data_IF_678008302161
#
_entry.id   IF_678008302161
#
_cell.length_a   1.000
_cell.length_b   1.000
_cell.length_c   1.000
_cell.angle_alpha   90.00
_cell.angle_beta   90.00
_cell.angle_gamma   90.00
#
_symmetry.space_group_name_H-M   'P 1'
#
loop_
_entity.id
_entity.type
_entity.pdbx_description
1 polymer ?
#
# COMPACT_ATOMS: atom_id res chain seq x y z
N UNK A 1 -20.08 -0.24 10.31
CA UNK A 1 -20.78 0.22 9.21
C UNK A 1 -20.03 -0.19 8.52
N UNK A 2 -19.83 -1.50 7.68
CA UNK A 2 -19.41 -2.70 6.75
C UNK A 2 -18.91 -1.54 5.42
N UNK A 3 -20.35 -0.72 5.13
CA UNK A 3 -20.42 -0.40 3.77
C UNK A 3 -19.03 1.26 3.95
N UNK A 4 -19.50 1.63 5.42
CA UNK A 4 -18.65 2.82 5.64
C UNK A 4 -17.00 2.77 5.28
N UNK A 5 -16.74 1.46 5.89
CA UNK A 5 -15.28 1.07 5.70
C UNK A 5 -14.51 0.75 4.40
N UNK A 6 -15.24 -0.04 3.06
CA UNK A 6 -15.57 -0.30 2.13
C UNK A 6 -15.73 1.51 1.13
N UNK A 7 -16.20 2.10 1.50
CA UNK A 7 -16.00 3.15 0.66
C UNK A 7 -15.17 4.43 1.02
N UNK A 8 -14.32 4.61 2.39
CA UNK A 8 -13.60 5.04 2.73
C UNK A 8 -12.14 3.98 1.87
N UNK A 9 -12.27 2.83 2.09
CA UNK A 9 -10.86 1.99 1.31
C UNK A 9 -10.66 2.11 0.21
N UNK A 10 -11.76 2.24 -0.64
CA UNK A 10 -12.19 2.50 -1.77
C UNK A 10 -11.75 4.03 -2.65
N UNK A 11 -12.43 4.78 -1.76
CA UNK A 11 -11.76 6.56 -1.68
C UNK A 11 -9.87 6.61 -1.58
N UNK A 12 -9.68 6.46 -0.84
CA UNK A 12 -8.10 6.04 -0.23
C UNK A 12 -7.42 5.91 -1.82
N UNK A 13 -8.08 4.19 -2.12
CA UNK A 13 -6.56 3.88 -2.93
C UNK A 13 -7.15 4.27 -4.33
N UNK A 14 -8.73 4.54 -5.09
CA UNK A 14 -9.08 5.39 -6.54
C UNK A 14 -8.76 6.44 -6.28
N UNK A 15 -8.76 7.83 -5.76
CA UNK A 15 -8.56 9.12 -5.29
C UNK A 15 -7.41 9.61 -5.05
N UNK A 16 -6.56 9.29 -3.45
CA UNK A 16 -5.39 9.61 -3.16
C UNK A 16 -4.31 8.85 -3.25
N UNK A 17 -4.35 7.62 -3.52
CA UNK A 17 -2.66 6.39 -3.76
C UNK A 17 -2.90 6.32 -5.22
N UNK A 18 -3.83 6.19 -6.13
CA UNK A 18 -4.00 6.23 -7.56
C UNK A 18 -4.05 7.88 -8.09
N UNK A 19 -4.52 8.20 -7.68
CA UNK A 19 -5.37 9.36 -8.70
C UNK A 19 -4.13 10.69 -7.93
N UNK A 20 -3.93 10.77 -6.99
CA UNK A 20 -2.84 11.86 -6.65
C UNK A 20 -1.55 11.55 -6.48
N UNK A 21 -0.93 10.36 -5.69
CA UNK A 21 0.26 9.97 -5.69
C UNK A 21 0.91 9.78 -6.45
N UNK A 22 0.33 8.43 -7.04
CA UNK A 22 0.98 7.87 -8.47
C UNK A 22 1.39 9.18 -9.55
N UNK A 23 -0.03 9.78 -9.39
CA UNK A 23 0.22 10.71 -10.76
C UNK A 23 1.44 11.96 -10.53
N UNK A 24 1.48 12.01 -9.17
CA UNK A 24 2.49 12.91 -8.94
C UNK A 24 3.86 12.53 -9.31
N UNK A 25 4.15 11.11 -8.51
CA UNK A 25 5.48 10.53 -9.03
C UNK A 25 6.00 10.46 -10.16
N UNK A 26 5.05 10.00 -10.89
CA UNK A 26 5.77 10.23 -12.09
C UNK A 26 6.70 10.72 -13.20
N UNK A 27 6.87 11.83 -12.55
CA UNK A 27 7.90 12.43 -13.12
C UNK A 27 9.80 12.17 -12.73
N UNK A 28 9.66 11.33 -11.25
CA UNK A 28 10.32 10.94 -10.14
C UNK A 28 10.83 9.80 -10.51
N UNK A 29 9.73 8.60 -11.23
CA UNK A 29 10.47 7.46 -11.29
C UNK A 29 11.00 7.22 -12.58
N UNK A 30 10.64 8.19 -13.77
CA UNK A 30 11.43 8.86 -14.53
C UNK A 30 12.89 9.37 -14.59
N UNK A 31 13.22 9.95 -13.41
CA UNK A 31 14.06 10.99 -13.21
C UNK A 31 15.53 9.73 -13.19
N UNK A 32 16.76 10.30 -13.44
CA UNK A 32 17.96 10.29 -13.52
C UNK A 32 18.35 9.86 -11.81
N UNK A 33 17.59 10.34 -11.01
CA UNK A 33 18.14 10.42 -9.57
C UNK A 33 17.22 9.27 -9.10
N UNK A 34 18.44 8.08 -9.22
CA UNK A 34 18.01 6.49 -8.88
C UNK A 34 17.32 6.55 -7.39
N UNK A 35 17.69 7.46 -6.66
CA UNK A 35 17.39 7.31 -5.22
C UNK A 35 16.12 8.00 -4.85
N UNK A 36 15.41 9.04 -5.30
CA UNK A 36 14.41 9.69 -5.32
C UNK A 36 13.53 8.46 -5.75
N UNK A 37 13.06 8.21 -7.05
CA UNK A 37 12.68 6.98 -7.87
C UNK A 37 12.39 5.84 -6.83
N UNK A 38 13.69 5.02 -5.89
CA UNK A 38 13.63 3.92 -5.05
C UNK A 38 12.96 4.39 -3.80
N UNK A 39 12.84 5.67 -3.51
CA UNK A 39 11.97 6.45 -1.86
C UNK A 39 10.60 6.41 -2.62
N UNK A 40 10.22 6.80 -3.58
CA UNK A 40 8.85 6.79 -4.18
C UNK A 40 8.18 5.54 -4.29
N UNK A 41 8.63 4.57 -4.53
CA UNK A 41 8.24 3.13 -4.63
C UNK A 41 8.48 2.43 -3.29
N UNK A 42 9.50 2.73 -2.44
CA UNK A 42 9.25 1.94 -0.88
C UNK A 42 8.24 2.88 -0.41
N UNK A 43 7.50 4.06 -0.34
CA UNK A 43 6.38 4.71 0.15
C UNK A 43 5.27 3.72 -0.76
N UNK A 44 5.29 4.07 -2.13
CA UNK A 44 4.27 3.58 -2.77
C UNK A 44 3.94 1.99 -2.06
N UNK A 45 5.02 1.03 -1.92
CA UNK A 45 5.15 -0.33 -1.36
C UNK A 45 4.35 -0.72 -0.25
N UNK A 46 4.77 0.26 1.08
CA UNK A 46 4.02 0.39 2.43
C UNK A 46 2.90 0.86 2.13
N UNK A 47 2.59 1.52 1.37
CA UNK A 47 0.85 2.11 1.29
C UNK A 47 0.27 0.90 0.82
N UNK A 48 0.56 0.14 -0.37
CA UNK A 48 0.07 -0.84 -0.70
C UNK A 48 -0.17 -2.08 0.44
N UNK A 49 1.31 -2.63 0.85
CA UNK A 49 1.14 -3.39 1.92
C UNK A 49 0.12 -3.00 2.81
N UNK A 50 -0.02 -1.68 3.64
CA UNK A 50 -0.98 -1.58 4.60
C UNK A 50 -2.39 -1.75 3.98
N UNK A 51 -2.85 -1.02 2.70
CA UNK A 51 -3.77 -1.62 1.79
C UNK A 51 -4.86 -2.61 1.95
N UNK A 52 -3.74 -3.46 1.48
CA UNK A 52 -3.92 -5.18 1.48
C UNK A 52 -4.33 -5.33 2.49
N UNK A 53 -3.79 -5.44 3.72
CA UNK A 53 -4.11 -6.24 4.83
C UNK A 53 -5.74 -6.01 5.75
N UNK A 54 -5.75 -3.61 5.40
CA UNK A 54 -6.86 -3.67 5.48
C UNK A 54 -8.01 -4.17 4.42
N UNK A 55 -7.65 -4.56 3.30
CA UNK A 55 -8.57 -5.17 2.42
C UNK A 55 -9.14 -6.58 2.42
N UNK A 56 -8.02 -7.40 3.51
CA UNK A 56 -8.52 -8.26 3.50
C UNK A 56 -9.99 -9.03 3.63
N UNK A 57 -10.23 -8.31 5.31
CA UNK A 57 -11.42 -9.06 5.52
C UNK A 57 -12.83 -8.20 4.01
N UNK A 58 -12.55 -7.91 3.43
CA UNK A 58 -13.73 -7.85 2.44
C UNK A 58 -13.23 -8.81 1.09
N UNK A 59 -12.00 -8.44 0.69
CA UNK A 59 -11.79 -9.38 -0.88
C UNK A 59 -10.29 -10.26 -0.17
N UNK A 60 -10.21 -11.38 0.60
CA UNK A 60 -8.97 -12.41 1.23
C UNK A 60 -8.53 -12.73 0.05
N UNK A 61 -9.10 -13.53 -0.65
CA UNK A 61 -8.15 -14.07 -2.06
C UNK A 61 -7.17 -13.30 -3.06
N UNK A 62 -8.26 -11.96 -3.44
CA UNK A 62 -7.25 -11.03 -4.40
C UNK A 62 -6.55 -10.45 -3.16
N UNK A 63 -6.32 -10.16 -2.27
CA UNK A 63 -5.34 -9.46 -1.58
C UNK A 63 -4.25 -10.44 -1.14
N UNK A 64 -4.17 -11.47 -1.02
CA UNK A 64 -3.01 -13.11 -1.14
C UNK A 64 -2.47 -13.07 -1.77
N UNK A 65 -3.15 -13.19 -3.01
CA UNK A 65 -2.58 -13.32 -4.50
C UNK A 65 -1.60 -11.90 -4.66
N UNK A 66 -2.03 -11.00 -4.31
CA UNK A 66 -1.56 -9.58 -4.74
C UNK A 66 -0.44 -9.23 -3.29
N UNK A 67 -0.60 -9.70 -2.63
CA UNK A 67 0.79 -9.60 -1.53
C UNK A 67 1.55 -10.51 -1.59
N UNK A 68 1.43 -11.27 -2.25
CA UNK A 68 2.46 -12.89 -2.41
C UNK A 68 3.43 -12.06 -3.10
N UNK A 69 3.14 -10.80 -4.26
CA UNK A 69 3.76 -10.59 -5.64
C UNK A 69 5.06 -9.22 -4.95
N UNK A 70 4.00 -8.82 -3.63
CA UNK A 70 5.04 -7.74 -3.22
C UNK A 70 6.46 -7.74 -2.49
N UNK A 71 7.57 -7.48 -3.20
CA UNK A 71 8.96 -7.40 -2.56
C UNK A 71 9.34 -7.63 -1.25
N UNK A 72 8.74 -6.86 -0.58
CA UNK A 72 8.43 -6.27 0.82
C UNK A 72 7.64 -6.90 1.16
N UNK A 73 7.11 -7.32 2.21
CA UNK A 73 6.41 -8.52 3.06
C UNK A 73 6.31 -8.80 4.37
N UNK A 74 5.57 -8.14 5.60
CA UNK A 74 6.03 -8.51 7.06
C UNK A 74 5.52 -9.78 7.11
N UNK A 75 4.86 -10.50 6.31
CA UNK A 75 4.77 -12.26 6.75
C UNK A 75 4.52 -12.98 5.70
N UNK A 76 4.42 -14.55 5.60
CA UNK A 76 4.21 -14.54 3.98
C UNK A 76 3.23 -15.19 3.42
N UNK A 77 2.05 -14.20 4.13
CA UNK A 77 0.42 -14.55 3.96
C UNK A 77 -0.16 -12.96 4.46
N UNK A 78 -0.90 -12.65 3.60
CA UNK A 78 -1.50 -11.49 4.61
C UNK A 78 -2.76 -11.54 5.80
N UNK A 79 -2.78 -12.75 5.19
CA UNK A 79 -4.28 -13.66 6.03
C UNK A 79 -3.30 -13.62 7.54
N UNK A 80 -2.12 -13.84 7.68
CA UNK A 80 -1.42 -13.86 8.84
C UNK A 80 -0.52 -13.22 9.01
N UNK A 81 -0.52 -11.56 8.57
CA UNK A 81 -0.62 -10.70 9.17
C UNK A 81 -1.20 -9.80 10.41
N UNK A 82 -0.63 -9.15 10.81
CA UNK A 82 -1.54 -8.02 12.02
C UNK A 82 -1.99 -7.12 11.45
N UNK A 83 -3.17 -7.05 11.85
CA UNK A 83 -3.45 -5.29 10.94
C UNK A 83 -3.13 -4.49 11.75
N UNK A 84 -3.03 -3.39 10.90
CA UNK A 84 -1.90 -2.05 10.80
C UNK A 84 -2.74 -1.41 12.12
N UNK A 85 -2.11 -1.06 13.46
CA UNK A 85 -2.41 -0.18 14.15
C UNK A 85 -1.54 1.23 13.98
N UNK A 86 -2.10 2.08 15.08
CA UNK A 86 -1.61 3.23 14.25
C UNK A 86 -0.26 3.58 13.89
N UNK A 87 -0.14 4.42 12.92
CA UNK A 87 1.28 5.10 12.04
C UNK A 87 2.25 4.47 12.82
N UNK A 88 2.77 3.47 12.40
CA UNK A 88 4.08 3.41 13.03
C UNK A 88 4.99 3.69 11.86
N UNK A 89 5.39 4.68 11.68
CA UNK A 89 6.52 5.30 10.72
C UNK A 89 7.72 4.29 11.38
N UNK A 90 8.11 3.32 11.05
CA UNK A 90 9.55 2.96 11.45
C UNK A 90 10.42 3.74 11.40
N UNK A 91 11.03 4.57 11.84
CA UNK A 91 11.87 5.50 11.69
C UNK A 91 13.14 4.75 10.50
N UNK A 92 12.41 5.19 9.84
CA UNK A 92 13.75 5.02 8.42
C UNK A 92 14.08 6.27 8.38
N UNK A 93 15.42 6.04 9.18
CA UNK A 93 17.09 6.54 8.69
C UNK A 93 17.98 6.09 7.53
#
# INVERSE_FOLDING_TARGET
EFHLSTAALKSFFYTDLCGVYIEFIKPFLRSDNEHVSIFCCEVLLYCLEVYLRCLTPFMPYICEELYGKLSFRTNDSVLRSTMPSHLQLHDYE
#
